data_IF_920030374880
#
_entry.id   IF_920030374880
#
_cell.length_a   1.000
_cell.length_b   1.000
_cell.length_c   1.000
_cell.angle_alpha   90.00
_cell.angle_beta   90.00
_cell.angle_gamma   90.00
#
_symmetry.space_group_name_H-M   'P 1'
#
loop_
_entity.id
_entity.type
_entity.pdbx_description
1 polymer ?
#
# COMPACT_ATOMS: atom_id res chain seq x y z
N UNK A 1 9.80 -3.34 4.34
CA UNK A 1 8.52 -4.13 4.51
C UNK A 1 9.24 -5.45 3.73
N UNK A 2 8.79 -6.78 4.30
CA UNK A 2 9.16 -7.49 3.63
C UNK A 2 7.87 -8.42 2.69
N UNK A 3 8.37 -9.09 1.42
CA UNK A 3 6.66 -9.78 1.09
C UNK A 3 7.00 -11.14 1.72
N UNK A 4 6.29 -11.68 2.54
CA UNK A 4 6.09 -12.72 3.38
C UNK A 4 5.89 -14.46 2.57
N UNK A 5 5.30 -13.91 1.39
CA UNK A 5 6.05 -15.38 0.13
C UNK A 5 6.85 -15.68 -0.29
N UNK A 6 7.88 -14.51 -1.08
CA UNK A 6 8.77 -14.71 -1.75
C UNK A 6 9.89 -14.08 -0.80
N UNK A 7 9.84 -14.23 0.47
CA UNK A 7 10.87 -13.49 1.28
C UNK A 7 12.48 -12.29 0.95
N UNK A 8 11.52 -11.70 -0.22
CA UNK A 8 12.30 -10.56 -0.15
C UNK A 8 12.26 -9.36 -0.05
N UNK A 9 12.67 -8.28 0.01
CA UNK A 9 12.26 -6.56 0.49
C UNK A 9 11.22 -6.03 -0.67
N UNK A 10 10.12 -5.63 -0.28
CA UNK A 10 9.01 -5.16 -1.16
C UNK A 10 9.68 -4.24 -2.06
N UNK A 11 10.68 -3.64 -2.32
CA UNK A 11 10.86 -2.95 -3.59
C UNK A 11 11.58 -3.87 -4.49
N UNK A 12 11.89 -5.20 -4.29
CA UNK A 12 12.46 -6.13 -4.98
C UNK A 12 11.26 -7.55 -5.33
N UNK A 13 10.08 -7.25 -4.78
CA UNK A 13 9.38 -8.15 -4.65
C UNK A 13 8.64 -8.42 -6.25
N UNK A 14 8.57 -9.53 -6.33
CA UNK A 14 7.37 -9.72 -7.86
C UNK A 14 6.36 -10.41 -8.19
N UNK A 15 5.44 -10.69 -7.09
CA UNK A 15 4.67 -11.10 -6.24
C UNK A 15 3.18 -10.47 -7.29
N UNK A 16 2.49 -10.93 -8.62
CA UNK A 16 1.51 -9.85 -8.99
C UNK A 16 0.19 -9.39 -8.19
N UNK A 17 -0.06 -9.87 -7.10
CA UNK A 17 -0.46 -9.54 -5.96
C UNK A 17 -0.09 -8.31 -4.76
N UNK A 18 1.16 -8.28 -5.01
CA UNK A 18 1.70 -7.37 -4.01
C UNK A 18 1.22 -6.19 -3.75
N UNK A 19 0.41 -5.19 -4.52
CA UNK A 19 0.19 -4.24 -4.73
C UNK A 19 -1.29 -4.30 -3.60
N UNK A 20 -2.19 -5.30 -4.01
CA UNK A 20 -3.67 -5.36 -3.16
C UNK A 20 -3.21 -6.05 -2.00
N UNK A 21 -2.07 -6.70 -1.71
CA UNK A 21 -1.32 -6.99 0.23
C UNK A 21 -0.87 -5.75 0.26
N UNK A 22 -0.40 -5.28 0.18
CA UNK A 22 0.19 -3.48 0.20
C UNK A 22 -1.18 -2.84 0.76
N UNK A 23 -2.26 -2.82 0.31
CA UNK A 23 -3.62 -2.60 0.23
C UNK A 23 -4.36 -2.93 1.32
N UNK A 24 -4.26 -4.47 1.67
CA UNK A 24 -4.93 -5.18 2.71
C UNK A 24 -4.16 -4.95 3.95
N UNK A 25 -3.05 -4.77 3.69
CA UNK A 25 -1.89 -4.64 4.76
C UNK A 25 -2.07 -3.25 5.50
N UNK A 26 -2.87 -2.33 4.72
CA UNK A 26 -3.39 -1.23 5.61
C UNK A 26 -4.82 -0.93 6.16
N UNK A 27 -5.35 -1.51 5.57
CA UNK A 27 -7.15 -1.88 5.94
C UNK A 27 -6.84 -2.56 7.28
N UNK A 28 -5.83 -2.88 8.28
CA UNK A 28 -6.29 -3.34 9.28
C UNK A 28 -5.70 -2.09 10.35
N UNK A 29 -5.28 -1.23 10.22
CA UNK A 29 -4.73 -0.25 11.21
C UNK A 29 -4.66 1.18 10.85
N UNK A 30 -4.72 2.46 11.69
CA UNK A 30 -3.88 3.66 11.01
C UNK A 30 -2.59 3.80 10.70
N UNK A 31 -2.82 3.14 9.79
CA UNK A 31 -1.40 3.40 8.61
C UNK A 31 -1.66 4.09 7.84
N UNK A 32 -0.76 5.69 7.59
CA UNK A 32 -0.75 6.48 6.53
C UNK A 32 0.42 5.86 5.84
N UNK A 33 0.15 5.75 4.49
CA UNK A 33 1.36 5.30 3.63
C UNK A 33 1.41 6.33 2.15
N UNK A 34 2.76 6.58 1.75
CA UNK A 34 2.99 7.30 0.54
C UNK A 34 2.71 6.45 -0.60
N UNK A 35 1.92 6.97 -1.39
CA UNK A 35 1.86 6.25 -2.92
C UNK A 35 2.11 7.23 -3.64
N UNK A 36 2.08 6.90 -5.15
CA UNK A 36 1.94 8.07 -6.26
C UNK A 36 0.99 7.70 -6.63
N UNK A 37 0.29 9.03 -6.96
CA UNK A 37 -0.80 9.23 -7.35
C UNK A 37 -1.16 9.11 -9.20
N UNK A 38 -0.13 9.75 -9.58
CA UNK A 38 0.04 8.81 -11.38
C UNK A 38 -0.40 7.02 -11.31
N UNK A 39 0.39 6.78 -10.61
CA UNK A 39 0.06 5.17 -10.81
C UNK A 39 -0.37 4.23 -10.06
N UNK A 40 -0.98 4.75 -9.00
CA UNK A 40 -1.63 4.24 -8.23
C UNK A 40 -0.68 3.02 -7.07
N UNK A 41 0.60 3.25 -6.94
CA UNK A 41 1.67 2.69 -6.08
C UNK A 41 2.18 3.05 -5.41
N UNK A 42 2.57 2.25 -4.38
CA UNK A 42 3.25 2.45 -2.90
C UNK A 42 4.53 2.85 -3.86
N UNK A 43 5.20 4.30 -2.78
CA UNK A 43 6.37 4.75 -3.10
C UNK A 43 7.97 3.79 -3.73
N UNK A 44 7.69 2.65 -2.80
CA UNK A 44 9.06 1.57 -3.34
C UNK A 44 8.84 1.20 -4.71
N UNK A 45 7.45 1.39 -4.81
CA UNK A 45 7.22 0.34 -6.33
C UNK A 45 7.01 0.91 -7.58
N UNK A 46 7.07 2.66 -7.22
CA UNK A 46 6.95 3.52 -8.09
C UNK A 46 7.90 3.62 -9.00
N UNK A 47 7.76 3.37 -10.41
CA UNK A 47 9.27 3.78 -11.22
C UNK A 47 8.58 4.97 -12.56
N UNK A 48 7.62 5.75 -11.95
CA UNK A 48 7.10 6.79 -12.68
C UNK A 48 8.57 7.59 -12.80
N UNK A 49 9.02 8.71 -13.83
CA UNK A 49 10.10 9.58 -13.46
C UNK A 49 10.10 10.74 -12.96
N UNK A 50 9.15 11.39 -12.94
CA UNK A 50 8.19 12.33 -12.20
C UNK A 50 7.36 12.03 -11.71
N UNK A 51 7.28 11.48 -10.08
CA UNK A 51 6.19 11.10 -9.26
C UNK A 51 5.29 11.90 -8.83
N UNK A 52 4.24 12.13 -9.29
CA UNK A 52 3.22 13.16 -7.66
C UNK A 52 2.77 11.92 -6.88
N UNK A 53 3.03 12.77 -5.28
CA UNK A 53 2.85 11.99 -4.14
C UNK A 53 1.90 12.16 -3.69
N UNK A 54 0.80 11.32 -3.50
CA UNK A 54 0.09 11.44 -2.21
C UNK A 54 -0.27 10.57 -0.97
N UNK A 55 -0.70 10.84 0.12
CA UNK A 55 -0.99 10.19 1.46
C UNK A 55 -2.58 9.13 1.17
N UNK A 56 -1.72 7.95 1.39
CA UNK A 56 -2.98 7.79 1.52
C UNK A 56 -3.33 7.07 3.05
N UNK A 57 -4.45 7.84 3.27
CA UNK A 57 -4.87 6.78 4.83
C UNK A 57 -6.00 6.10 5.08
N UNK A 58 -5.46 4.98 5.29
CA UNK A 58 -6.38 4.09 5.89
C UNK A 58 -7.14 4.25 7.12
N UNK A 59 -7.58 4.88 7.79
CA UNK A 59 -8.69 4.24 8.74
C UNK A 59 -9.25 3.26 8.74
N UNK A 60 -9.26 2.56 9.79
CA UNK A 60 -10.24 1.69 9.57
C UNK A 60 -11.80 2.54 10.02
N UNK A 61 -12.54 1.64 8.56
CA UNK A 61 -13.83 2.53 8.92
C UNK A 61 -14.70 1.85 10.27
N UNK A 62 -14.90 2.73 11.44
CA UNK A 62 -15.35 1.96 12.50
C UNK A 62 -16.69 1.90 11.89
N UNK A 63 -16.89 0.43 11.97
CA UNK A 63 -18.18 -0.07 11.33
C UNK A 63 -19.31 0.75 12.54
N UNK A 64 -19.54 2.08 11.83
CA UNK A 64 -21.07 2.49 12.54
C UNK A 64 -22.06 1.51 12.30
N UNK A 65 -22.21 0.61 13.60
CA UNK A 65 -23.52 -0.28 13.96
C UNK A 65 -24.10 0.74 14.74
N UNK A 66 -25.16 0.54 13.83
CA UNK A 66 -26.64 1.76 13.90
C UNK A 66 -27.47 0.40 14.84
N UNK A 67 -27.07 0.73 16.04
CA UNK A 67 -28.41 0.14 16.79
C UNK A 67 -29.14 0.60 17.28
#
# INVERSE_FOLDING_TARGET
>A
MYCGICNVHVSKCTCPDINERLKGATQGGHFAYKKCTICDKHYSLCKCENPEWGIEYNTPTEKVENG
#
